data_IF_687396391601
#
_entry.id   IF_687396391601
#
_cell.length_a   1.000
_cell.length_b   1.000
_cell.length_c   1.000
_cell.angle_alpha   90.00
_cell.angle_beta   90.00
_cell.angle_gamma   90.00
#
_symmetry.space_group_name_H-M   'P 1'
#
loop_
_entity.id
_entity.type
_entity.pdbx_description
1 polymer ?
#
# COMPACT_ATOMS: atom_id res chain seq x y z
N UNK A 1 -25.40 -0.92 -22.27
CA UNK A 1 -25.31 0.42 -22.73
C UNK A 1 -25.37 0.22 -24.45
N UNK A 2 -24.26 -0.21 -24.73
CA UNK A 2 -24.44 -0.89 -26.37
C UNK A 2 -26.10 -0.98 -26.72
N UNK A 3 -26.82 -2.21 -26.12
CA UNK A 3 -28.02 -2.76 -26.33
C UNK A 3 -29.55 -1.11 -26.81
N UNK A 4 -28.46 -0.30 -25.43
CA UNK A 4 -29.44 0.94 -25.81
C UNK A 4 -29.14 1.70 -26.26
N UNK A 5 -28.02 1.71 -27.69
CA UNK A 5 -27.46 2.80 -28.45
C UNK A 5 -26.09 3.55 -28.11
N UNK A 6 -25.46 3.15 -27.29
CA UNK A 6 -24.32 4.14 -26.80
C UNK A 6 -23.31 3.08 -27.72
N UNK A 7 -22.28 3.69 -27.63
CA UNK A 7 -20.92 3.38 -28.77
C UNK A 7 -20.03 2.51 -27.67
N UNK A 8 -19.25 1.74 -28.04
CA UNK A 8 -18.44 1.08 -27.14
C UNK A 8 -17.55 2.08 -26.80
N UNK A 9 -16.89 3.18 -27.07
CA UNK A 9 -16.44 4.44 -26.27
C UNK A 9 -17.06 5.08 -25.51
N UNK A 10 -18.38 4.97 -25.26
CA UNK A 10 -19.64 5.78 -24.80
C UNK A 10 -19.55 4.69 -23.28
N UNK A 11 -18.99 3.18 -23.19
CA UNK A 11 -19.51 2.20 -22.31
C UNK A 11 -18.17 2.41 -21.91
N UNK A 12 -16.59 2.64 -22.18
CA UNK A 12 -15.75 2.89 -21.47
C UNK A 12 -15.43 4.52 -21.09
N UNK A 13 -16.05 5.15 -21.28
CA UNK A 13 -16.31 6.88 -20.76
C UNK A 13 -17.10 6.61 -19.80
N UNK A 14 -17.90 5.74 -19.10
CA UNK A 14 -19.37 5.93 -18.57
C UNK A 14 -18.53 5.03 -17.18
N UNK A 15 -18.27 3.96 -17.48
CA UNK A 15 -17.23 2.69 -16.80
C UNK A 15 -16.24 3.26 -15.75
N UNK A 16 -15.31 4.09 -16.66
CA UNK A 16 -14.10 5.29 -16.25
C UNK A 16 -14.72 6.60 -14.86
N UNK A 17 -16.02 7.12 -15.82
CA UNK A 17 -16.51 7.98 -14.83
C UNK A 17 -17.12 7.39 -14.19
N UNK A 18 -17.98 6.31 -13.87
CA UNK A 18 -18.03 5.42 -12.51
C UNK A 18 -17.46 5.58 -11.32
N UNK A 19 -16.00 4.90 -11.77
CA UNK A 19 -14.59 4.96 -10.65
C UNK A 19 -14.81 5.95 -10.35
N UNK A 20 -14.75 7.13 -11.43
CA UNK A 20 -14.34 8.48 -10.52
C UNK A 20 -14.91 9.36 -9.93
N UNK A 21 -16.47 9.39 -9.86
CA UNK A 21 -17.60 9.62 -9.47
C UNK A 21 -17.62 8.78 -7.86
N UNK A 22 -17.48 7.70 -7.89
CA UNK A 22 -16.98 6.59 -6.43
C UNK A 22 -15.95 6.96 -5.56
N UNK A 23 -15.09 7.46 -6.11
CA UNK A 23 -13.59 7.80 -5.69
C UNK A 23 -14.25 9.31 -4.41
N UNK A 24 -14.49 10.62 -5.60
CA UNK A 24 -14.79 11.72 -5.40
C UNK A 24 -16.08 11.48 -4.32
N UNK A 25 -16.91 11.04 -4.50
CA UNK A 25 -18.15 10.86 -3.71
C UNK A 25 -17.74 10.34 -2.02
N UNK A 26 -16.62 9.28 -2.54
CA UNK A 26 -16.16 8.35 -0.86
C UNK A 26 -15.34 9.19 0.03
N UNK A 27 -14.46 10.47 -1.22
CA UNK A 27 -14.10 11.35 -0.45
C UNK A 27 -14.34 12.29 0.54
N UNK A 28 -15.67 12.60 -0.48
CA UNK A 28 -16.99 13.74 0.21
C UNK A 28 -17.62 13.60 1.33
N UNK A 29 -18.08 11.81 1.97
CA UNK A 29 -18.54 11.07 2.76
C UNK A 29 -17.47 11.06 4.16
N UNK A 30 -16.43 10.71 3.25
CA UNK A 30 -15.70 9.52 4.75
C UNK A 30 -14.37 11.11 4.62
N UNK A 31 -14.05 11.79 4.11
CA UNK A 31 -12.89 12.29 4.56
C UNK A 31 -12.74 12.75 5.98
N UNK A 32 -11.25 12.84 6.09
CA UNK A 32 -10.73 13.78 8.06
C UNK A 32 -11.80 15.25 7.62
N UNK A 33 -12.05 15.47 9.12
CA UNK A 33 -12.43 17.32 9.35
C UNK A 33 -11.21 18.24 8.90
N UNK A 34 -11.70 19.03 8.01
CA UNK A 34 -10.88 19.67 7.70
C UNK A 34 -10.37 19.45 5.62
N UNK A 35 -10.90 18.46 5.30
CA UNK A 35 -10.80 17.98 4.31
C UNK A 35 -9.07 17.66 3.36
N UNK A 36 -8.70 17.25 2.38
CA UNK A 36 -8.01 16.87 2.05
C UNK A 36 -6.69 17.63 1.24
N UNK A 37 -5.46 17.82 2.06
CA UNK A 37 -4.31 18.66 2.25
C UNK A 37 -4.14 17.58 0.27
N UNK A 38 -3.74 16.29 0.70
CA UNK A 38 -2.44 15.68 -0.47
C UNK A 38 -3.23 14.17 -0.78
N UNK A 39 -3.25 13.75 -2.14
CA UNK A 39 -2.83 12.40 -2.59
C UNK A 39 -2.40 11.96 -3.08
N UNK A 40 -1.64 10.71 -3.14
CA UNK A 40 -0.62 10.26 -3.39
C UNK A 40 -1.28 8.58 -4.08
N UNK A 41 -1.01 8.88 -5.16
CA UNK A 41 -1.76 8.59 -6.49
C UNK A 41 -0.44 6.96 -6.43
N UNK A 42 -0.83 5.68 -6.13
CA UNK A 42 -0.50 4.00 -6.66
C UNK A 42 -1.21 3.85 -7.81
N UNK A 43 -0.59 2.38 -8.49
CA UNK A 43 -0.99 1.28 -9.09
C UNK A 43 -1.81 2.06 -10.27
N UNK A 44 -1.93 0.76 -11.25
CA UNK A 44 -2.36 1.01 -12.84
C UNK A 44 -3.35 2.21 -13.08
N UNK A 45 -4.43 2.41 -12.33
CA UNK A 45 -5.41 2.87 -12.55
C UNK A 45 -5.34 4.95 -12.62
N UNK A 46 -3.97 4.71 -11.25
CA UNK A 46 -3.73 6.24 -11.37
C UNK A 46 -2.85 6.95 -12.87
N UNK A 47 -2.38 6.29 -13.62
CA UNK A 47 -2.30 6.46 -14.94
C UNK A 47 -3.53 6.73 -16.39
N UNK A 48 -4.70 6.13 -15.38
CA UNK A 48 -5.94 7.38 -16.21
C UNK A 48 -6.49 8.54 -16.28
N UNK A 49 -6.17 9.41 -17.37
CA UNK A 49 -6.51 10.98 -17.03
C UNK A 49 -7.91 11.06 -17.07
N UNK A 50 -8.74 10.67 -17.66
CA UNK A 50 -10.04 10.76 -16.97
C UNK A 50 -10.59 10.01 -16.18
N UNK A 51 -9.83 9.63 -15.13
CA UNK A 51 -9.88 9.17 -13.59
C UNK A 51 -9.23 11.21 -12.64
N UNK A 52 -8.21 10.84 -12.96
CA UNK A 52 -7.30 12.18 -12.70
C UNK A 52 -7.49 13.72 -12.73
N UNK A 53 -8.59 13.81 -14.25
CA UNK A 53 -9.10 15.18 -14.04
C UNK A 53 -9.97 15.64 -13.82
N UNK A 54 -11.33 14.67 -13.39
CA UNK A 54 -12.17 14.27 -12.81
C UNK A 54 -12.16 14.40 -11.23
N UNK A 55 -10.85 13.84 -10.46
CA UNK A 55 -10.67 14.01 -9.24
C UNK A 55 -10.33 15.77 -8.87
N UNK A 56 -9.26 15.93 -9.60
CA UNK A 56 -8.74 17.59 -9.43
C UNK A 56 -9.79 18.60 -9.50
N UNK A 57 -11.27 18.48 -10.76
CA UNK A 57 -12.15 18.99 -10.82
C UNK A 57 -13.45 19.37 -9.27
N UNK A 58 -13.14 17.79 -8.74
CA UNK A 58 -14.13 17.19 -7.57
C UNK A 58 -13.07 17.87 -6.15
N UNK A 59 -11.88 17.99 -6.58
CA UNK A 59 -10.68 18.33 -5.27
C UNK A 59 -10.00 19.46 -5.67
N UNK A 60 -10.43 20.59 -5.57
CA UNK A 60 -9.89 21.56 -6.56
C UNK A 60 -8.87 22.21 -5.87
N UNK A 61 -8.53 22.18 -3.60
CA UNK A 61 -7.65 22.64 -3.02
C UNK A 61 -6.92 21.38 -2.95
N UNK A 62 -6.79 20.44 -3.53
CA UNK A 62 -5.90 18.68 -3.31
C UNK A 62 -4.98 18.78 -4.15
N UNK A 63 -3.72 18.35 -3.32
CA UNK A 63 -2.28 18.61 -4.41
C UNK A 63 -2.76 16.85 -4.52
N UNK A 64 -2.99 16.62 -6.05
CA UNK A 64 -2.55 15.05 -6.39
C UNK A 64 -1.75 15.14 -7.01
N UNK A 65 -0.71 14.01 -6.98
CA UNK A 65 0.07 13.62 -6.95
C UNK A 65 1.01 12.09 -7.28
N UNK A 66 1.87 11.52 -7.99
CA UNK A 66 2.14 9.78 -7.72
C UNK A 66 3.03 10.15 -6.57
N UNK A 67 2.99 8.79 -5.97
CA UNK A 67 3.49 8.35 -4.68
C UNK A 67 5.20 8.47 -5.21
N UNK A 68 5.50 7.95 -5.97
CA UNK A 68 7.29 8.25 -6.16
C UNK A 68 7.91 9.90 -5.83
N UNK A 69 6.95 10.65 -5.80
CA UNK A 69 7.57 12.45 -5.24
C UNK A 69 8.14 11.89 -3.81
N UNK A 70 7.24 11.25 -2.92
CA UNK A 70 8.00 10.85 -1.56
C UNK A 70 9.05 9.43 -1.52
N UNK A 71 9.58 8.88 -2.36
CA UNK A 71 10.61 8.31 -2.22
C UNK A 71 10.14 6.60 -2.59
N UNK A 72 8.96 6.21 -2.98
CA UNK A 72 7.77 5.22 -3.09
C UNK A 72 7.73 4.85 -4.64
N UNK A 73 7.90 4.01 -5.44
CA UNK A 73 7.56 3.64 -6.57
C UNK A 73 6.60 3.52 -6.69
N UNK A 74 5.31 4.04 -7.58
CA UNK A 74 4.02 4.00 -7.78
C UNK A 74 3.58 2.28 -8.13
N UNK A 75 4.55 1.78 -9.13
CA UNK A 75 4.39 0.46 -9.57
C UNK A 75 4.50 -0.91 -8.66
N UNK A 76 5.29 -0.20 -7.28
CA UNK A 76 6.06 -1.58 -6.63
C UNK A 76 5.48 -1.44 -4.81
N UNK A 77 4.75 -0.29 -4.68
CA UNK A 77 4.06 -0.31 -3.69
C UNK A 77 2.98 -1.71 -3.09
N UNK A 78 2.78 -2.01 -3.78
CA UNK A 78 2.17 -3.50 -3.18
C UNK A 78 2.74 -4.57 -3.18
N UNK A 79 3.69 -4.86 -4.08
CA UNK A 79 5.01 -5.58 -3.83
C UNK A 79 5.63 -5.59 -2.30
N UNK A 80 6.04 -3.97 -2.38
CA UNK A 80 6.89 -3.73 -1.10
C UNK A 80 5.95 -4.04 0.07
N UNK A 81 4.74 -4.03 0.16
CA UNK A 81 3.86 -4.14 1.25
C UNK A 81 3.61 -5.31 1.85
N UNK A 82 3.62 -6.24 0.81
CA UNK A 82 3.91 -7.70 0.62
C UNK A 82 5.37 -8.36 1.31
N UNK A 83 6.50 -7.74 0.89
CA UNK A 83 7.57 -7.76 1.39
C UNK A 83 7.57 -7.31 2.89
N UNK A 84 7.03 -6.77 3.56
CA UNK A 84 6.88 -6.11 4.66
C UNK A 84 6.21 -7.14 5.97
N UNK A 85 5.41 -7.29 4.87
CA UNK A 85 4.20 -8.37 5.97
C UNK A 85 4.76 -9.85 5.75
N UNK A 86 5.65 -10.27 4.85
CA UNK A 86 6.18 -11.25 5.07
C UNK A 86 7.86 -11.17 5.93
N UNK A 87 7.96 -10.28 6.23
CA UNK A 87 9.47 -9.99 7.20
C UNK A 87 8.51 -9.75 8.48
N UNK A 88 7.16 -9.06 8.99
CA UNK A 88 6.38 -9.26 9.78
C UNK A 88 5.87 -10.75 10.46
N UNK A 89 5.55 -11.28 9.35
CA UNK A 89 5.42 -12.82 10.49
C UNK A 89 6.84 -13.58 10.23
N UNK A 90 7.70 -13.85 9.80
CA UNK A 90 8.93 -13.94 9.83
C UNK A 90 9.33 -13.59 11.77
N UNK A 91 9.31 -12.50 11.80
CA UNK A 91 10.20 -12.00 12.88
C UNK A 91 8.99 -12.20 13.94
N UNK A 92 8.12 -12.16 13.72
CA UNK A 92 6.46 -12.91 14.91
C UNK A 92 5.69 -11.57 15.71
N UNK A 93 5.83 -10.08 14.83
CA UNK A 93 5.29 -8.88 14.91
C UNK A 93 4.11 -8.71 13.81
N UNK A 94 3.34 -8.16 14.96
CA UNK A 94 1.97 -7.36 14.36
C UNK A 94 2.05 -6.05 13.60
N UNK A 95 0.96 -6.09 12.33
CA UNK A 95 0.87 -4.93 11.46
C UNK A 95 0.51 -3.71 12.04
N UNK A 96 0.24 -2.74 12.43
CA UNK A 96 -0.46 -1.40 12.47
C UNK A 96 -1.60 -1.57 12.15
N UNK A 97 -2.84 -1.79 13.11
CA UNK A 97 -4.20 -1.85 12.15
C UNK A 97 -4.50 -0.81 12.53
N UNK A 98 -5.25 -0.64 11.43
CA UNK A 98 -5.91 1.09 10.99
C UNK A 98 -7.20 1.32 12.13
N UNK A 99 -7.67 2.28 12.25
CA UNK A 99 -8.73 2.37 12.92
C UNK A 99 -9.98 2.33 11.98
N UNK A 100 -11.11 2.63 12.75
CA UNK A 100 -12.43 1.87 11.43
C UNK A 100 -12.75 0.86 11.07
N UNK A 101 -11.88 -0.23 11.74
CA UNK A 101 -12.22 -1.71 11.14
C UNK A 101 -13.28 -2.48 12.60
N UNK A 102 -13.49 -3.39 12.18
CA UNK A 102 -14.48 -4.36 13.54
C UNK A 102 -13.79 -4.99 14.68
N UNK A 103 -12.57 -5.42 14.67
CA UNK A 103 -11.85 -5.32 15.32
C UNK A 103 -10.32 -4.87 15.63
N UNK A 104 -9.86 -4.13 16.45
CA UNK A 104 -8.41 -3.86 17.10
C UNK A 104 -7.45 -4.50 16.98
N UNK A 105 -8.07 -5.97 17.26
CA UNK A 105 -6.94 -6.56 18.18
C UNK A 105 -5.55 -6.87 16.85
N UNK A 106 -5.02 -7.04 17.08
CA UNK A 106 -3.68 -7.19 16.65
C UNK A 106 -3.24 -8.32 16.89
N UNK A 107 -2.48 -8.98 15.50
CA UNK A 107 -1.97 -10.39 15.19
C UNK A 107 -0.90 -10.27 14.17
N UNK A 108 -0.16 -11.58 14.33
CA UNK A 108 0.50 -12.19 13.00
C UNK A 108 0.13 -12.43 12.52
N UNK A 109 0.25 -12.00 10.56
CA UNK A 109 -0.63 -12.45 9.69
C UNK A 109 0.18 -13.53 8.34
N UNK A 110 -0.45 -13.92 7.86
CA UNK A 110 0.38 -14.87 6.71
C UNK A 110 0.79 -16.47 7.68
N UNK A 111 1.50 -17.42 6.89
CA UNK A 111 1.90 -18.61 6.92
C UNK A 111 3.40 -18.94 6.80
N UNK A 112 4.22 -19.08 7.12
CA UNK A 112 5.52 -19.37 7.02
C UNK A 112 5.78 -21.49 6.14
N UNK A 113 5.65 -21.51 5.08
CA UNK A 113 6.26 -22.56 4.44
C UNK A 113 7.44 -22.23 3.98
N UNK A 114 8.20 -23.39 5.40
CA UNK A 114 9.56 -23.96 5.27
C UNK A 114 10.20 -23.91 3.97
N UNK A 115 11.31 -23.51 3.77
CA UNK A 115 11.94 -23.75 2.29
C UNK A 115 12.85 -25.24 2.73
N UNK A 116 13.47 -25.54 1.45
CA UNK A 116 14.11 -27.40 1.56
C UNK A 116 15.42 -26.57 2.64
N UNK A 117 15.82 -28.16 3.20
CA UNK A 117 17.27 -28.09 3.76
C UNK A 117 17.17 -27.65 5.25
N UNK A 118 18.19 -26.78 5.63
CA UNK A 118 18.64 -25.93 6.82
C UNK A 118 18.47 -24.12 6.71
N UNK A 119 17.41 -24.37 5.30
CA UNK A 119 17.43 -22.79 5.55
C UNK A 119 16.52 -22.05 6.42
N UNK A 120 15.19 -22.45 6.77
CA UNK A 120 13.77 -22.35 7.05
C UNK A 120 15.02 -22.25 9.09
N UNK A 121 15.59 -23.45 9.68
CA UNK A 121 16.51 -23.58 10.49
C UNK A 121 17.22 -22.50 11.17
N UNK A 122 18.22 -22.18 9.78
CA UNK A 122 18.94 -20.80 10.02
C UNK A 122 18.04 -19.27 9.96
N UNK A 123 17.00 -19.39 9.25
CA UNK A 123 16.44 -18.06 9.64
C UNK A 123 15.58 -17.70 11.06
N UNK A 124 15.12 -18.88 11.25
CA UNK A 124 14.24 -19.08 13.13
C UNK A 124 15.54 -18.75 13.78
N UNK A 125 16.68 -19.42 13.66
CA UNK A 125 17.38 -18.57 14.83
C UNK A 125 18.30 -17.41 14.23
N UNK A 126 18.03 -16.88 13.06
CA UNK A 126 18.56 -15.23 12.90
C UNK A 126 17.72 -14.55 13.49
N UNK A 127 16.26 -14.65 13.43
CA UNK A 127 15.09 -14.16 14.23
C UNK A 127 15.52 -14.38 15.56
N UNK A 128 15.43 -15.17 16.16
CA UNK A 128 15.95 -15.28 17.88
C UNK A 128 16.54 -14.63 18.09
N UNK A 129 18.24 -14.55 17.24
CA UNK A 129 19.01 -13.56 17.55
C UNK A 129 19.13 -11.89 17.32
N UNK A 130 17.86 -11.64 16.38
CA UNK A 130 17.61 -10.50 16.40
C UNK A 130 16.78 -9.96 17.23
N UNK A 131 15.93 -10.75 17.84
CA UNK A 131 15.14 -10.18 19.37
C UNK A 131 16.16 -10.30 20.53
N UNK A 132 17.09 -10.99 20.69
CA UNK A 132 17.97 -11.34 22.02
C UNK A 132 17.25 -11.40 22.81
N UNK A 133 17.47 -10.47 23.68
CA UNK A 133 17.43 -10.56 25.37
C UNK A 133 15.90 -9.09 25.31
N UNK A 134 15.20 -9.12 23.99
CA UNK A 134 13.92 -8.02 24.41
C UNK A 134 12.82 -8.90 24.52
N UNK A 135 11.98 -8.27 24.98
CA UNK A 135 10.95 -8.64 26.45
C UNK A 135 9.88 -9.55 25.19
N UNK A 136 9.47 -10.71 25.84
CA UNK A 136 8.44 -11.66 25.01
C UNK A 136 7.26 -10.73 24.63
N UNK A 137 6.81 -10.23 25.57
CA UNK A 137 5.27 -9.36 25.80
C UNK A 137 5.81 -8.02 24.94
N UNK A 138 6.64 -7.88 24.14
CA UNK A 138 6.88 -6.62 23.57
C UNK A 138 6.92 -6.94 21.89
N UNK A 139 7.51 -8.20 21.75
CA UNK A 139 7.79 -8.25 20.40
C UNK A 139 6.63 -8.40 19.29
N UNK A 140 5.46 -8.32 19.70
CA UNK A 140 4.26 -8.06 19.12
C UNK A 140 3.49 -6.53 19.05
N UNK A 141 4.28 -5.93 19.01
CA UNK A 141 4.34 -3.75 19.21
C UNK A 141 4.27 -3.87 17.44
N UNK A 142 4.21 -3.12 16.81
CA UNK A 142 4.30 -2.86 15.38
C UNK A 142 5.29 -2.02 15.42
N UNK A 143 5.70 -1.81 14.26
CA UNK A 143 6.63 -0.84 13.93
C UNK A 143 6.10 0.57 13.57
N UNK A 144 6.59 1.49 14.14
CA UNK A 144 5.64 2.63 14.42
C UNK A 144 6.47 4.05 13.16
N UNK A 145 7.49 3.71 13.05
CA UNK A 145 8.78 4.91 12.10
C UNK A 145 9.25 4.12 10.97
N UNK A 146 9.20 4.65 9.68
CA UNK A 146 10.08 3.93 8.78
C UNK A 146 10.79 5.00 8.27
N UNK A 147 11.95 4.84 8.03
CA UNK A 147 12.88 5.55 7.39
C UNK A 147 13.12 5.22 5.91
N UNK A 148 13.08 6.32 4.58
CA UNK A 148 13.03 5.37 3.26
C UNK A 148 14.76 6.01 3.15
N UNK A 149 15.32 5.13 3.07
CA UNK A 149 16.45 5.06 2.61
C UNK A 149 17.20 5.21 0.85
N UNK A 150 17.45 6.29 0.56
CA UNK A 150 18.17 6.55 -0.76
C UNK A 150 19.48 5.68 -1.02
N UNK A 151 19.78 4.87 -2.10
CA UNK A 151 20.63 4.88 -2.11
C UNK A 151 21.69 5.94 -2.34
N UNK A 152 23.28 5.94 -1.83
CA UNK A 152 24.10 6.97 -2.27
C UNK A 152 24.94 7.22 -3.80
N UNK A 153 23.94 6.18 -4.96
CA UNK A 153 23.91 6.34 -6.31
C UNK A 153 22.62 6.74 -7.14
N UNK A 154 21.37 6.85 -6.37
CA UNK A 154 20.22 7.20 -6.89
C UNK A 154 19.30 6.12 -8.45
N UNK A 155 20.65 4.85 -8.05
CA UNK A 155 20.11 3.90 -8.99
C UNK A 155 19.44 2.24 -8.65
N UNK A 156 18.52 2.25 -8.66
CA UNK A 156 17.99 0.58 -8.49
C UNK A 156 18.38 -0.31 -8.75
N UNK A 157 19.65 -0.91 -8.04
CA UNK A 157 20.12 -2.32 -8.63
C UNK A 157 19.23 -3.79 -9.10
N UNK A 158 19.11 -3.67 -10.20
CA UNK A 158 18.84 -4.72 -11.02
C UNK A 158 19.97 -5.98 -10.30
N UNK A 159 19.78 -6.61 -9.35
CA UNK A 159 20.34 -7.95 -9.59
C UNK A 159 19.79 -9.00 -10.11
N UNK A 160 19.85 -9.11 -11.43
CA UNK A 160 19.76 -10.37 -12.16
C UNK A 160 19.81 -11.68 -11.38
N UNK A 161 18.63 -12.81 -11.57
CA UNK A 161 18.54 -13.62 -11.48
C UNK A 161 18.77 -14.26 -12.40
#
# INVERSE_FOLDING_TARGET
MLAKGATPEDCVATITRITAKSLAHSYKRWSPPGGIDEIYLGGGGSYNPNIIMYLREQLPKTNIQFLDVIGIPCGSREAMSFSFKGLECIVGRSLIVPTHVESDKAGIIGHIQPGAGFQYHWLMKHVQDFWGNWPLEKRMDPVLEMEIVKDANGVAMRKHA
#
